data_IF_043682187291
#
_entry.id   IF_043682187291
#
_cell.length_a   1.000
_cell.length_b   1.000
_cell.length_c   1.000
_cell.angle_alpha   90.00
_cell.angle_beta   90.00
_cell.angle_gamma   90.00
#
_symmetry.space_group_name_H-M   'P 1'
#
loop_
_entity.id
_entity.type
_entity.pdbx_description
1 polymer ?
#
# COMPACT_ATOMS: atom_id res chain seq x y z
N UNK A 1 3.54 2.80 -25.48
CA UNK A 1 3.06 3.07 -23.84
C UNK A 1 3.20 4.59 -24.65
N UNK A 2 2.03 5.17 -23.47
CA UNK A 2 1.87 6.68 -24.18
C UNK A 2 2.96 7.25 -23.19
N UNK A 3 3.22 8.53 -23.72
CA UNK A 3 4.75 9.82 -23.26
C UNK A 3 3.74 11.06 -22.97
N UNK A 4 4.26 11.70 -21.84
CA UNK A 4 3.52 13.01 -21.60
C UNK A 4 4.59 14.15 -21.77
N UNK A 5 4.51 14.80 -21.99
CA UNK A 5 5.70 15.57 -21.55
C UNK A 5 5.92 16.22 -20.60
N UNK A 6 7.14 16.87 -20.48
CA UNK A 6 7.67 16.85 -19.21
C UNK A 6 6.89 17.90 -18.46
N UNK A 7 6.89 17.57 -17.05
CA UNK A 7 6.12 18.13 -16.03
C UNK A 7 6.78 18.65 -14.80
N UNK A 8 6.76 19.90 -14.35
CA UNK A 8 7.19 19.87 -12.49
C UNK A 8 6.62 19.27 -11.94
N UNK A 9 7.47 18.85 -10.98
CA UNK A 9 6.95 18.14 -9.79
C UNK A 9 7.09 18.91 -8.72
N UNK A 10 6.07 19.06 -7.71
CA UNK A 10 6.49 20.52 -7.17
C UNK A 10 5.98 18.97 -5.43
N UNK A 11 6.66 18.99 -4.84
CA UNK A 11 7.04 17.93 -3.77
C UNK A 11 6.84 18.53 -2.07
N UNK A 12 5.87 18.66 -1.14
CA UNK A 12 6.11 18.89 0.30
C UNK A 12 5.99 17.85 0.93
N UNK A 13 6.44 18.36 2.09
CA UNK A 13 7.15 16.96 3.13
C UNK A 13 6.51 16.93 4.25
N UNK A 14 6.24 16.03 5.10
CA UNK A 14 5.79 16.32 6.49
C UNK A 14 6.45 15.00 6.99
N UNK A 15 7.37 15.21 8.61
CA UNK A 15 7.62 14.05 9.32
C UNK A 15 7.15 14.64 10.71
N UNK A 16 6.66 13.41 11.00
CA UNK A 16 6.17 13.51 12.90
C UNK A 16 6.55 12.24 13.62
N UNK A 17 7.12 12.63 14.98
CA UNK A 17 7.59 11.61 15.54
C UNK A 17 6.98 11.63 17.12
N UNK A 18 7.26 10.54 17.90
CA UNK A 18 6.98 10.51 18.85
C UNK A 18 8.31 9.84 20.00
N UNK A 19 9.14 10.44 20.57
CA UNK A 19 8.46 11.37 22.24
C UNK A 19 8.88 13.21 21.11
N UNK A 20 9.03 13.29 20.27
CA UNK A 20 9.40 14.62 19.87
C UNK A 20 9.52 14.38 17.95
N UNK A 21 8.59 15.60 17.84
CA UNK A 21 7.89 16.72 18.51
C UNK A 21 6.90 16.81 19.18
N UNK A 22 6.27 15.53 19.30
CA UNK A 22 4.85 14.81 20.00
C UNK A 22 5.55 13.93 20.82
N UNK A 23 5.13 14.51 22.46
CA UNK A 23 5.60 14.75 23.58
C UNK A 23 4.55 12.95 24.30
N UNK A 24 3.40 13.08 23.44
CA UNK A 24 2.15 11.85 23.59
C UNK A 24 1.69 10.96 22.03
N UNK A 25 1.18 10.05 22.60
CA UNK A 25 1.19 8.86 21.36
C UNK A 25 -0.30 8.95 20.50
N UNK A 26 -1.56 10.04 21.49
CA UNK A 26 -2.52 9.94 21.23
C UNK A 26 -2.68 11.24 19.86
N UNK A 27 -2.01 12.23 20.62
CA UNK A 27 -1.53 13.78 20.05
C UNK A 27 -0.94 13.28 18.50
N UNK A 28 -0.37 11.81 18.45
CA UNK A 28 0.42 11.28 17.32
C UNK A 28 -0.91 11.14 16.15
N UNK A 29 -1.63 9.73 16.87
CA UNK A 29 -2.36 9.40 15.44
C UNK A 29 -3.11 10.04 15.28
N UNK A 30 -3.78 11.14 16.20
CA UNK A 30 -4.99 11.98 15.56
C UNK A 30 -4.15 12.87 14.77
N UNK A 31 -2.35 13.64 14.61
CA UNK A 31 -1.69 14.14 13.82
C UNK A 31 -1.81 13.34 12.31
N UNK A 32 -1.65 12.29 12.60
CA UNK A 32 -1.31 10.84 11.40
C UNK A 32 -2.70 10.86 10.39
N UNK A 33 -4.40 11.06 11.55
CA UNK A 33 -5.70 10.90 10.85
C UNK A 33 -5.41 12.46 10.44
N UNK A 34 -5.01 13.41 10.81
CA UNK A 34 -5.23 14.70 9.82
C UNK A 34 -4.61 14.78 8.77
N UNK A 35 -3.36 14.33 8.85
CA UNK A 35 -3.12 14.22 7.59
C UNK A 35 -3.28 12.82 6.48
N UNK A 36 -4.22 12.25 6.82
CA UNK A 36 -4.35 10.77 5.85
C UNK A 36 -5.66 11.78 5.82
N UNK A 37 -6.99 11.87 6.46
CA UNK A 37 -8.25 12.83 6.21
C UNK A 37 -7.71 14.04 4.90
N UNK A 38 -6.83 15.03 5.20
CA UNK A 38 -6.64 15.86 4.46
C UNK A 38 -5.84 15.32 2.99
N UNK A 39 -5.51 14.25 3.14
CA UNK A 39 -5.05 12.97 1.48
C UNK A 39 -5.86 13.47 0.87
N UNK A 40 -7.70 13.66 1.40
CA UNK A 40 -8.35 13.57 0.04
C UNK A 40 -7.76 14.59 -0.35
N UNK A 41 -7.86 15.69 0.03
CA UNK A 41 -8.16 17.05 -0.82
C UNK A 41 -6.91 16.67 -2.17
N UNK A 42 -5.53 16.40 -1.13
CA UNK A 42 -4.31 15.76 -2.17
C UNK A 42 -4.69 15.72 -3.17
N UNK A 43 -5.29 14.35 -3.70
CA UNK A 43 -5.43 13.64 -4.34
C UNK A 43 -6.71 14.13 -5.22
N UNK A 44 -7.78 14.85 -5.09
CA UNK A 44 -8.64 15.93 -5.60
C UNK A 44 -7.87 16.76 -6.46
N UNK A 45 -6.98 17.74 -5.76
CA UNK A 45 -6.49 18.67 -6.53
C UNK A 45 -4.96 18.00 -7.57
N UNK A 46 -5.54 16.56 -7.89
CA UNK A 46 -4.53 16.08 -8.50
C UNK A 46 -3.35 15.70 -8.06
N UNK A 47 -2.74 15.75 -7.50
CA UNK A 47 -1.91 15.09 -6.33
C UNK A 47 -1.76 13.89 -6.43
N UNK A 48 -0.82 13.50 -5.32
CA UNK A 48 -0.14 11.69 -5.42
C UNK A 48 0.89 12.32 -4.10
N UNK A 49 0.81 10.78 -3.27
CA UNK A 49 1.48 10.94 -1.79
C UNK A 49 2.06 9.11 -1.96
N UNK A 50 3.35 9.37 -0.99
CA UNK A 50 3.85 8.06 -0.71
C UNK A 50 4.03 8.62 1.55
N UNK A 51 3.68 7.75 2.30
CA UNK A 51 3.15 7.81 3.41
C UNK A 51 4.20 5.92 4.28
N UNK A 52 4.89 6.55 5.24
CA UNK A 52 5.51 5.65 5.94
C UNK A 52 5.10 5.96 7.59
N UNK A 53 4.57 4.81 8.32
CA UNK A 53 4.77 5.09 9.98
C UNK A 53 5.60 3.54 10.32
N UNK A 54 6.46 4.00 10.91
CA UNK A 54 7.66 3.35 11.63
C UNK A 54 7.30 3.26 13.15
N UNK A 55 7.32 2.05 13.59
CA UNK A 55 7.18 1.64 15.21
C UNK A 55 8.95 1.99 15.44
N UNK A 56 8.94 2.54 16.31
CA UNK A 56 9.97 2.13 17.46
C UNK A 56 10.20 1.57 19.06
N UNK A 57 11.01 1.62 19.55
CA UNK A 57 11.11 1.22 20.79
C UNK A 57 10.07 2.36 21.67
N UNK A 58 9.84 1.49 23.03
CA UNK A 58 8.72 2.10 24.04
C UNK A 58 7.39 3.28 23.92
N UNK A 59 6.72 2.20 23.02
CA UNK A 59 5.46 2.24 21.86
C UNK A 59 5.71 4.05 21.04
N UNK A 60 6.47 4.72 20.53
CA UNK A 60 7.53 5.44 19.67
C UNK A 60 7.28 5.40 18.36
N UNK A 61 6.58 5.97 17.44
CA UNK A 61 6.65 6.22 16.20
C UNK A 61 7.02 7.73 15.49
N UNK A 62 7.31 6.91 14.22
CA UNK A 62 7.87 7.99 13.43
C UNK A 62 7.24 8.16 12.01
N UNK A 63 6.69 9.13 11.62
CA UNK A 63 5.58 9.43 10.15
C UNK A 63 6.21 10.01 9.17
N UNK A 64 6.14 9.70 8.26
CA UNK A 64 7.16 10.27 7.29
C UNK A 64 6.30 10.24 5.92
N UNK A 65 6.01 11.41 5.23
CA UNK A 65 4.87 11.35 3.69
C UNK A 65 5.48 12.29 2.93
N UNK A 66 5.40 12.33 1.69
CA UNK A 66 5.83 13.23 0.39
C UNK A 66 4.32 13.23 -0.17
N UNK A 67 4.05 14.66 -0.76
CA UNK A 67 2.61 15.24 -1.37
C UNK A 67 3.43 15.50 -2.74
N UNK A 68 3.29 15.19 -3.89
CA UNK A 68 3.20 15.34 -4.92
C UNK A 68 2.65 16.06 -5.97
N UNK A 69 2.99 17.33 -6.21
CA UNK A 69 1.59 17.53 -7.46
C UNK A 69 2.53 18.26 -8.57
N UNK A 70 1.98 17.41 -10.01
CA UNK A 70 2.44 17.83 -11.08
C UNK A 70 2.23 19.19 -11.97
N UNK A 71 3.18 20.19 -12.31
CA UNK A 71 2.42 21.43 -12.85
C UNK A 71 2.03 22.36 -11.89
N UNK A 72 2.11 22.19 -10.33
CA UNK A 72 1.63 23.47 -9.72
C UNK A 72 3.02 23.82 -8.54
N UNK A 73 2.94 25.05 -9.24
CA UNK A 73 4.31 26.69 -8.34
C UNK A 73 4.44 26.06 -6.53
N UNK A 74 5.13 25.72 -6.01
CA UNK A 74 6.06 25.77 -4.55
C UNK A 74 5.15 26.99 -4.22
N UNK A 75 4.78 28.29 -4.03
CA UNK A 75 3.46 28.87 -3.75
C UNK A 75 2.14 28.14 -3.49
N UNK A 76 1.70 28.22 -4.68
CA UNK A 76 0.34 26.84 -4.78
C UNK A 76 0.44 25.69 -3.97
N UNK A 77 1.12 25.17 -3.98
CA UNK A 77 0.98 24.08 -3.10
C UNK A 77 1.52 24.31 -1.21
N UNK A 78 2.11 25.48 -1.47
CA UNK A 78 2.51 25.78 0.31
C UNK A 78 0.90 26.12 0.39
N UNK A 79 0.65 27.23 -0.26
CA UNK A 79 -0.96 27.78 0.49
C UNK A 79 -2.30 26.85 0.22
N UNK A 80 -1.57 25.63 -0.63
CA UNK A 80 -2.53 24.33 -0.59
C UNK A 80 -2.81 23.30 0.87
N UNK A 81 -1.37 23.35 0.95
CA UNK A 81 -0.72 22.82 2.46
C UNK A 81 -1.02 23.38 3.49
N UNK A 82 -1.08 24.63 3.76
CA UNK A 82 -1.56 25.46 4.96
C UNK A 82 -2.85 25.14 5.99
N UNK A 83 -3.88 24.40 5.66
CA UNK A 83 -5.34 24.27 6.20
C UNK A 83 -5.22 23.10 7.27
N UNK A 84 -3.64 21.92 6.21
CA UNK A 84 -3.02 20.93 7.08
C UNK A 84 -2.93 21.09 8.87
N UNK A 85 -1.47 22.42 8.43
CA UNK A 85 -0.68 22.75 9.47
C UNK A 85 -1.38 23.62 10.24
N UNK A 86 -2.62 24.22 9.97
CA UNK A 86 -3.16 24.80 10.92
C UNK A 86 -4.15 23.91 11.87
N UNK A 87 -4.31 22.89 11.78
CA UNK A 87 -5.13 21.83 12.51
C UNK A 87 -4.09 20.80 13.07
N UNK A 88 -2.97 20.91 12.42
CA UNK A 88 -1.77 20.84 13.61
C UNK A 88 -1.44 21.48 14.36
N UNK A 89 -1.38 22.80 14.53
CA UNK A 89 -1.14 23.51 15.16
C UNK A 89 -2.12 23.42 16.33
N UNK A 90 -3.65 23.40 15.79
CA UNK A 90 -4.56 23.20 16.85
C UNK A 90 -4.67 22.34 17.90
N UNK A 91 -3.87 20.92 17.44
CA UNK A 91 -3.87 20.06 18.38
C UNK A 91 -2.46 19.75 19.02
N UNK A 92 -1.66 21.40 18.91
CA UNK A 92 -0.17 21.30 20.14
C UNK A 92 0.66 20.61 18.48
N UNK A 93 0.51 20.43 18.02
CA UNK A 93 1.45 19.93 16.77
C UNK A 93 2.43 21.13 15.94
N UNK A 94 3.28 21.91 16.83
CA UNK A 94 3.99 22.73 16.25
C UNK A 94 4.57 22.73 15.24
N UNK A 95 4.49 22.34 13.78
CA UNK A 95 4.74 21.97 12.68
C UNK A 95 4.96 22.82 11.86
N UNK A 96 6.28 23.70 11.22
CA UNK A 96 6.20 25.00 10.18
C UNK A 96 5.77 24.03 8.69
N UNK A 97 4.78 24.56 8.58
CA UNK A 97 4.58 24.40 6.60
C UNK A 97 5.92 24.57 5.90
N UNK A 98 6.73 23.79 5.34
CA UNK A 98 8.23 23.73 4.81
C UNK A 98 7.74 24.27 3.44
N UNK A 99 8.93 24.86 3.07
CA UNK A 99 9.13 25.50 1.91
C UNK A 99 8.80 23.89 0.24
N UNK A 100 7.68 24.19 -0.84
CA UNK A 100 7.99 22.89 -1.03
C UNK A 100 8.87 23.07 -2.57
N UNK A 101 9.76 21.82 -2.79
CA UNK A 101 10.77 21.47 -3.60
C UNK A 101 10.04 21.02 -5.01
N UNK A 102 10.67 21.42 -6.23
CA UNK A 102 10.27 21.54 -7.31
C UNK A 102 11.55 20.69 -8.01
N UNK A 103 11.53 19.90 -9.19
CA UNK A 103 11.96 19.23 -10.16
C UNK A 103 11.42 18.71 -11.48
N UNK A 104 11.86 18.69 -12.14
CA UNK A 104 11.64 17.91 -13.35
C UNK A 104 11.16 16.40 -13.76
N UNK A 105 10.13 16.26 -13.60
CA UNK A 105 9.72 14.84 -13.68
C UNK A 105 10.40 13.95 -14.79
N UNK A 106 11.23 12.43 -14.66
CA UNK A 106 12.11 12.34 -15.14
C UNK A 106 13.56 12.62 -15.12
N UNK A 107 14.00 13.62 -14.52
CA UNK A 107 15.11 14.26 -13.95
C UNK A 107 15.86 12.72 -13.21
N UNK A 108 16.98 12.41 -14.17
CA UNK A 108 17.61 11.47 -12.82
C UNK A 108 18.15 11.97 -11.70
N UNK A 109 17.48 10.94 -11.12
CA UNK A 109 17.76 10.83 -9.44
C UNK A 109 19.37 10.32 -9.14
N UNK A 110 20.05 10.91 -8.74
CA UNK A 110 21.47 10.68 -8.87
C UNK A 110 21.46 9.12 -8.39
N UNK A 111 22.01 8.10 -9.17
CA UNK A 111 22.07 6.40 -9.06
C UNK A 111 22.65 5.92 -7.81
N UNK A 112 22.15 5.67 -6.64
CA UNK A 112 22.50 4.58 -6.21
C UNK A 112 22.57 3.35 -6.41
N UNK A 113 23.37 2.17 -5.65
CA UNK A 113 22.91 0.77 -6.40
C UNK A 113 21.72 0.65 -5.04
N UNK A 114 21.03 0.32 -6.24
CA UNK A 114 19.75 -0.57 -5.24
C UNK A 114 20.34 -2.17 -4.73
N UNK A 115 19.63 -2.08 -3.02
CA UNK A 115 19.93 -3.68 -2.45
C UNK A 115 18.87 -4.38 -3.08
N UNK A 116 19.03 -6.13 -2.90
CA UNK A 116 18.25 -6.59 -2.87
C UNK A 116 17.76 -6.31 -1.06
N UNK A 117 16.30 -6.43 -0.89
CA UNK A 117 15.58 -6.41 0.59
C UNK A 117 14.89 -7.80 0.26
N UNK A 118 14.79 -8.46 1.59
CA UNK A 118 14.12 -9.14 2.34
C UNK A 118 12.55 -8.75 2.91
N UNK A 119 11.75 -8.55 1.94
CA UNK A 119 10.56 -7.60 2.58
C UNK A 119 9.63 -8.31 2.07
N UNK A 120 8.42 -8.96 2.42
CA UNK A 120 7.09 -9.43 2.06
C UNK A 120 6.14 -8.63 2.45
N UNK A 121 5.54 -8.61 1.40
CA UNK A 121 4.44 -7.20 0.78
C UNK A 121 3.13 -7.72 1.57
N UNK A 122 2.42 -7.15 2.21
CA UNK A 122 1.14 -7.66 2.89
C UNK A 122 -0.05 -6.11 2.67
N UNK A 123 -0.93 -6.45 1.48
CA UNK A 123 -1.33 -5.14 0.99
C UNK A 123 -3.09 -5.36 1.08
N UNK A 124 -3.54 -3.99 0.65
CA UNK A 124 -4.96 -3.75 0.71
C UNK A 124 -4.69 -2.67 0.49
N UNK A 125 -6.38 -2.78 -0.85
CA UNK A 125 -6.76 -1.05 -1.35
C UNK A 125 -7.71 -0.60 -0.40
N UNK A 126 -7.73 0.64 -0.17
CA UNK A 126 -8.82 1.74 0.91
C UNK A 126 -9.39 2.48 0.12
N UNK A 127 -10.67 2.03 -0.59
CA UNK A 127 -10.97 3.10 -1.05
C UNK A 127 -11.69 4.54 -0.36
N UNK A 128 -12.41 4.99 -1.73
CA UNK A 128 -12.77 6.47 -1.39
C UNK A 128 -13.80 6.43 -0.15
N UNK A 129 -14.66 5.35 -0.34
CA UNK A 129 -15.60 5.21 0.52
C UNK A 129 -15.35 5.47 2.37
N UNK A 130 -14.19 4.98 2.45
CA UNK A 130 -13.04 5.24 3.61
C UNK A 130 -12.78 6.68 4.10
N UNK A 131 -12.60 8.08 2.91
CA UNK A 131 -12.59 9.18 3.25
C UNK A 131 -14.08 10.01 3.51
N UNK A 132 -14.89 9.61 3.19
CA UNK A 132 -16.40 9.89 2.80
C UNK A 132 -17.06 9.93 3.79
N UNK A 133 -16.83 8.91 4.40
CA UNK A 133 -17.65 8.38 5.80
C UNK A 133 -16.75 8.83 7.30
N UNK A 134 -17.36 9.55 8.03
CA UNK A 134 -16.73 9.32 9.08
C UNK A 134 -16.61 8.45 9.89
N UNK A 135 -17.38 7.60 10.16
CA UNK A 135 -17.39 6.08 11.20
C UNK A 135 -16.19 5.46 10.37
N UNK A 136 -16.48 5.32 9.46
CA UNK A 136 -15.60 4.21 8.11
C UNK A 136 -14.22 4.62 8.28
N UNK A 137 -14.11 6.16 8.48
CA UNK A 137 -12.54 6.75 8.35
C UNK A 137 -12.52 6.76 9.75
N UNK A 138 -12.94 6.68 10.79
CA UNK A 138 -12.68 6.79 11.91
C UNK A 138 -12.18 5.13 12.72
N UNK A 139 -12.69 3.89 11.77
CA UNK A 139 -12.61 2.66 12.03
C UNK A 139 -10.99 2.07 11.54
N UNK A 140 -10.90 2.59 9.75
CA UNK A 140 -9.89 2.62 8.83
C UNK A 140 -8.42 3.10 10.14
N UNK A 141 -8.78 4.39 10.66
CA UNK A 141 -7.06 4.65 11.04
C UNK A 141 -6.88 4.34 12.44
N UNK A 142 -8.23 3.78 12.89
CA UNK A 142 -8.11 2.85 14.17
C UNK A 142 -7.58 1.42 13.67
N UNK A 143 -8.11 1.08 12.29
CA UNK A 143 -7.39 -0.30 11.90
C UNK A 143 -5.96 0.19 11.58
N UNK A 144 -5.14 1.20 11.09
CA UNK A 144 -4.09 1.12 10.72
C UNK A 144 -3.03 1.08 11.99
N UNK A 145 -4.01 1.51 13.05
CA UNK A 145 -2.83 2.12 14.51
C UNK A 145 -2.82 0.80 14.71
N UNK A 146 -3.80 -0.13 14.78
CA UNK A 146 -4.11 -1.29 15.33
C UNK A 146 -2.94 -2.03 14.70
N UNK A 147 -2.92 -2.46 13.26
CA UNK A 147 -2.10 -2.94 12.31
C UNK A 147 -0.62 -2.85 12.52
N UNK A 148 -0.52 -1.41 12.92
CA UNK A 148 1.17 -1.08 13.15
C UNK A 148 1.71 -1.63 13.98
N UNK A 149 0.93 -2.05 15.66
CA UNK A 149 1.06 -2.02 17.14
C UNK A 149 2.24 -3.74 16.94
N UNK A 150 3.01 -3.72 17.73
CA UNK A 150 4.21 -4.59 17.56
C UNK A 150 5.02 -4.67 16.56
N UNK A 151 4.75 -4.08 15.20
CA UNK A 151 5.66 -3.71 14.41
C UNK A 151 7.19 -3.18 14.52
N UNK A 152 7.60 -2.71 15.44
CA UNK A 152 8.78 -3.05 16.37
C UNK A 152 9.65 -4.28 16.46
N UNK A 153 8.94 -4.58 17.74
CA UNK A 153 9.38 -5.99 18.19
C UNK A 153 9.03 -7.40 16.78
N UNK A 154 8.96 -6.87 15.83
CA UNK A 154 8.66 -8.03 14.55
C UNK A 154 9.47 -7.57 13.39
N UNK A 155 9.87 -6.72 13.11
CA UNK A 155 10.51 -5.94 12.16
C UNK A 155 9.48 -5.47 10.77
N UNK A 156 8.43 -5.04 11.34
CA UNK A 156 7.93 -4.18 9.98
C UNK A 156 7.26 -2.65 10.14
N UNK A 157 6.96 -2.10 8.86
CA UNK A 157 5.98 -1.11 9.08
C UNK A 157 4.99 -0.99 8.17
N UNK A 158 4.53 0.17 8.14
CA UNK A 158 3.08 0.83 7.38
C UNK A 158 3.72 1.52 6.26
N UNK A 159 3.43 1.59 5.21
CA UNK A 159 3.67 2.09 4.14
C UNK A 159 2.28 2.18 3.03
N UNK A 160 1.54 3.68 3.15
CA UNK A 160 0.77 3.72 2.33
C UNK A 160 1.18 4.50 0.59
N UNK A 161 0.39 3.81 -0.32
CA UNK A 161 0.82 4.95 -1.86
C UNK A 161 -0.29 5.54 -1.85
N UNK A 162 -0.74 6.93 -1.74
CA UNK A 162 -2.13 7.29 -1.99
C UNK A 162 -2.27 8.04 -3.51
N UNK A 163 -3.14 7.46 -4.01
CA UNK A 163 -3.33 7.50 -5.47
C UNK A 163 -5.15 8.07 -5.85
N UNK A 164 -5.74 8.46 -6.99
CA UNK A 164 -7.06 8.60 -7.28
C UNK A 164 -7.36 8.36 -8.83
N UNK A 165 -6.71 7.03 -9.19
CA UNK A 165 -6.80 6.39 -10.94
C UNK A 165 -8.09 6.21 -11.29
N UNK A 166 -8.73 7.59 -10.76
CA UNK A 166 -10.38 6.72 -11.50
C UNK A 166 -10.67 7.09 -12.51
N UNK A 167 -11.47 6.39 -13.43
CA UNK A 167 -12.38 6.08 -14.50
C UNK A 167 -12.06 6.92 -15.53
N UNK A 168 -12.51 8.45 -15.21
CA UNK A 168 -12.13 9.61 -16.06
C UNK A 168 -10.60 9.40 -16.58
N UNK A 169 -9.68 9.34 -15.08
CA UNK A 169 -8.30 9.89 -15.15
C UNK A 169 -7.97 8.74 -16.27
N UNK A 170 -8.03 7.81 -16.23
CA UNK A 170 -7.30 6.34 -16.72
C UNK A 170 -7.68 6.09 -18.46
N UNK A 171 -8.82 6.93 -18.34
CA UNK A 171 -9.27 7.29 -19.69
C UNK A 171 -9.05 5.54 -20.77
N UNK A 172 -9.26 5.90 -22.18
CA UNK A 172 -8.83 4.38 -23.20
C UNK A 172 -7.60 4.46 -23.20
N UNK A 173 -6.86 3.27 -23.10
CA UNK A 173 -7.30 2.17 -22.88
C UNK A 173 -7.45 1.86 -21.47
N UNK A 174 -7.27 2.34 -20.14
CA UNK A 174 -6.78 2.54 -19.24
C UNK A 174 -8.38 1.68 -18.24
N UNK A 175 -9.69 2.04 -18.89
CA UNK A 175 -10.95 1.82 -18.72
C UNK A 175 -11.41 0.81 -19.44
N UNK A 176 -10.82 0.09 -20.01
CA UNK A 176 -11.43 -0.84 -20.91
C UNK A 176 -10.08 -1.82 -20.70
N UNK A 177 -8.99 -2.20 -19.41
CA UNK A 177 -8.35 -2.68 -19.40
C UNK A 177 -8.45 -4.04 -18.30
N UNK A 178 -7.70 -4.56 -17.88
CA UNK A 178 -7.52 -6.03 -16.75
C UNK A 178 -7.07 -5.36 -15.37
N UNK A 179 -7.16 -3.81 -15.57
CA UNK A 179 -6.62 -3.44 -14.04
C UNK A 179 -8.43 -3.88 -13.12
N UNK A 180 -7.62 -4.38 -11.82
CA UNK A 180 -8.82 -4.45 -11.19
C UNK A 180 -9.67 -3.54 -10.65
N UNK A 181 -11.46 -4.06 -10.98
CA UNK A 181 -11.81 -2.31 -10.82
C UNK A 181 -11.57 -1.55 -9.58
N UNK A 182 -11.42 -2.32 -8.65
CA UNK A 182 -11.19 -1.67 -6.97
C UNK A 182 -10.26 -0.55 -7.18
N UNK A 183 -9.02 -0.21 -7.37
CA UNK A 183 -8.56 0.75 -8.31
C UNK A 183 -8.92 1.59 -8.80
N UNK A 184 -10.21 1.80 -9.69
CA UNK A 184 -10.72 2.93 -9.84
C UNK A 184 -11.16 4.11 -9.09
N UNK A 185 -11.93 3.02 -7.69
CA UNK A 185 -12.00 3.76 -6.50
C UNK A 185 -11.33 3.70 -5.47
N UNK A 186 -10.33 3.30 -5.84
CA UNK A 186 -8.90 3.63 -4.26
C UNK A 186 -8.33 4.86 -4.21
N UNK A 187 -7.93 5.27 -2.46
CA UNK A 187 -7.69 6.39 -2.31
C UNK A 187 -6.30 6.01 -1.57
N UNK A 188 -6.14 5.11 -0.78
CA UNK A 188 -5.16 4.45 -0.73
C UNK A 188 -4.84 3.09 -0.45
N UNK A 189 -3.42 2.82 -1.32
CA UNK A 189 -2.82 1.23 -1.67
C UNK A 189 -1.67 1.20 -0.61
N UNK A 190 -2.40 0.51 1.16
CA UNK A 190 -2.00 0.43 2.32
C UNK A 190 -1.09 -0.95 2.10
N UNK A 191 0.00 -1.15 2.90
CA UNK A 191 0.79 -2.13 2.95
C UNK A 191 1.52 -2.32 4.61
N UNK A 192 1.14 -3.67 4.74
CA UNK A 192 2.56 -3.86 6.04
C UNK A 192 3.78 -3.97 5.41
N UNK A 193 5.05 -3.75 5.55
CA UNK A 193 6.20 -4.15 4.83
C UNK A 193 7.21 -4.79 5.58
N UNK A 194 7.00 -6.19 5.56
CA UNK A 194 7.72 -7.00 6.78
C UNK A 194 8.92 -7.34 6.06
N UNK A 195 10.00 -7.28 6.90
CA UNK A 195 10.93 -7.34 6.97
C UNK A 195 11.35 -8.72 7.26
N UNK A 196 11.86 -9.64 6.37
CA UNK A 196 11.90 -10.95 6.96
C UNK A 196 13.38 -11.68 7.44
N UNK A 197 13.57 -11.86 8.41
CA UNK A 197 14.91 -12.29 9.22
C UNK A 197 15.82 -13.14 8.33
N UNK A 198 16.90 -13.05 8.19
CA UNK A 198 17.59 -13.84 7.48
C UNK A 198 18.34 -14.86 8.20
N UNK A 199 17.61 -16.48 7.56
CA UNK A 199 17.58 -17.48 8.62
C UNK A 199 16.75 -18.11 9.36
N UNK A 200 15.41 -17.21 9.11
CA UNK A 200 13.66 -17.61 9.48
C UNK A 200 13.39 -19.26 9.33
N UNK A 201 13.06 -19.64 10.53
CA UNK A 201 12.86 -21.29 10.05
C UNK A 201 11.36 -21.77 9.32
N UNK A 202 11.20 -22.77 8.97
CA UNK A 202 9.54 -22.70 8.35
C UNK A 202 8.71 -22.80 9.27
N UNK A 203 8.65 -23.10 10.66
CA UNK A 203 7.89 -22.95 11.82
C UNK A 203 7.56 -21.17 12.38
N UNK A 204 8.94 -20.84 12.39
CA UNK A 204 8.56 -19.19 12.61
C UNK A 204 7.96 -18.61 11.16
N UNK A 205 8.45 -18.94 9.97
CA UNK A 205 7.75 -18.43 8.92
C UNK A 205 6.32 -18.46 9.30
N UNK A 206 5.23 -19.19 9.52
CA UNK A 206 4.61 -19.66 9.49
C UNK A 206 3.34 -19.29 10.84
N UNK A 207 3.98 -18.68 12.05
CA UNK A 207 3.88 -18.37 13.19
C UNK A 207 3.70 -16.69 12.61
N UNK A 208 4.49 -16.14 11.80
CA UNK A 208 4.58 -14.77 11.50
C UNK A 208 3.46 -14.54 10.46
N UNK A 209 3.81 -15.55 9.52
CA UNK A 209 2.10 -15.17 8.76
C UNK A 209 0.82 -15.42 9.34
N UNK A 210 0.68 -16.06 10.04
CA UNK A 210 -0.87 -16.08 11.33
C UNK A 210 -0.87 -14.69 11.63
N UNK A 211 0.38 -14.54 12.58
CA UNK A 211 0.22 -12.80 13.13
C UNK A 211 0.00 -11.72 11.92
N UNK A 212 1.20 -11.69 11.04
CA UNK A 212 0.30 -10.81 9.62
C UNK A 212 -0.88 -10.87 9.11
N UNK A 213 -1.18 -12.27 8.94
CA UNK A 213 -2.51 -12.31 8.49
C UNK A 213 -3.74 -11.65 9.38
N UNK A 214 -3.26 -11.89 10.62
CA UNK A 214 -4.22 -11.07 11.76
C UNK A 214 -4.21 -9.29 11.65
N UNK A 215 -3.29 -9.13 11.31
CA UNK A 215 -2.79 -7.31 11.52
C UNK A 215 -3.76 -6.69 9.60
N UNK A 216 -3.56 -8.07 9.11
CA UNK A 216 -4.17 -7.48 7.40
C UNK A 216 -5.63 -7.97 7.72
N UNK A 217 -6.63 -8.60 8.49
CA UNK A 217 -8.44 -8.57 8.45
C UNK A 217 -8.21 -7.32 9.00
N UNK A 218 -7.95 -6.42 9.79
CA UNK A 218 -8.08 -5.16 10.42
C UNK A 218 -8.17 -4.14 9.12
N UNK A 219 -7.61 -5.03 7.96
CA UNK A 219 -7.53 -3.57 7.04
C UNK A 219 -8.95 -4.17 6.11
N UNK A 220 -9.12 -5.85 5.44
CA UNK A 220 -9.96 -6.20 4.93
C UNK A 220 -11.10 -5.42 5.94
N UNK A 221 -11.49 -5.59 7.03
CA UNK A 221 -12.73 -5.39 7.61
C UNK A 221 -13.47 -4.38 7.75
N UNK A 222 -12.36 -3.15 7.08
CA UNK A 222 -12.35 -1.74 7.17
C UNK A 222 -12.36 -1.29 5.56
N UNK A 223 -12.56 -2.44 4.60
CA UNK A 223 -12.61 -2.04 3.22
C UNK A 223 -13.14 -3.70 2.20
N UNK A 224 -14.32 -3.90 2.74
CA UNK A 224 -14.55 -5.36 2.05
C UNK A 224 -14.97 -5.12 0.79
N UNK A 225 -14.10 -6.32 -0.32
CA UNK A 225 -14.67 -6.50 -1.45
C UNK A 225 -13.41 -5.68 -2.51
N UNK A 226 -12.40 -4.10 -1.91
CA UNK A 226 -11.43 -3.47 -2.16
C UNK A 226 -10.15 -4.12 -2.80
N UNK A 227 -10.13 -5.61 -2.31
CA UNK A 227 -9.09 -6.23 -2.87
C UNK A 227 -7.64 -5.90 -2.52
N UNK A 228 -6.83 -5.76 -3.69
CA UNK A 228 -4.80 -5.64 -3.58
C UNK A 228 -4.19 -5.38 -4.49
N UNK A 229 -2.99 -5.11 -4.65
CA UNK A 229 -2.29 -4.73 -5.64
C UNK A 229 -1.04 -6.11 -5.75
N UNK A 230 -1.49 -6.66 -7.00
CA UNK A 230 -0.66 -7.97 -7.21
C UNK A 230 0.59 -7.80 -6.96
N UNK A 231 1.36 -7.02 -7.54
CA UNK A 231 2.72 -6.93 -7.80
C UNK A 231 3.53 -6.27 -6.23
N UNK A 232 2.73 -6.01 -5.37
CA UNK A 232 3.07 -5.18 -3.89
C UNK A 232 2.67 -6.27 -3.35
N UNK A 233 2.01 -7.62 -3.30
CA UNK A 233 0.70 -8.40 -2.76
C UNK A 233 1.46 -9.41 -2.23
N UNK A 234 0.76 -10.15 -0.88
CA UNK A 234 0.85 -11.81 -0.23
C UNK A 234 0.74 -12.88 -1.34
N UNK A 235 2.02 -13.64 -1.25
CA UNK A 235 1.59 -14.93 -1.40
C UNK A 235 -0.01 -15.80 -1.35
N UNK A 236 0.43 -15.88 0.35
CA UNK A 236 -1.00 -16.10 1.16
C UNK A 236 -2.00 -15.46 1.22
N UNK A 237 -2.57 -14.31 0.18
CA UNK A 237 -3.87 -13.35 0.61
C UNK A 237 -5.02 -14.34 0.38
N UNK A 238 -5.60 -14.55 1.37
CA UNK A 238 -7.02 -15.38 1.07
C UNK A 238 -7.74 -15.08 0.03
N UNK A 239 -8.75 -15.92 -0.91
CA UNK A 239 -9.32 -15.35 -1.65
C UNK A 239 -8.56 -14.67 -2.96
N UNK A 240 -7.23 -14.92 -3.39
CA UNK A 240 -6.35 -13.68 -4.18
C UNK A 240 -7.06 -14.37 -5.72
N UNK A 241 -8.02 -14.49 -5.50
CA UNK A 241 -8.28 -14.77 -7.41
C UNK A 241 -9.53 -13.15 -7.52
N UNK A 242 -9.78 -13.00 -6.50
CA UNK A 242 -11.25 -12.19 -6.43
C UNK A 242 -10.09 -10.88 -5.64
N UNK A 243 -9.18 -10.51 -4.59
CA UNK A 243 -8.22 -9.74 -4.20
C UNK A 243 -7.29 -9.13 -5.48
N UNK A 244 -6.87 -9.92 -5.99
CA UNK A 244 -6.01 -9.45 -7.42
C UNK A 244 -6.87 -8.87 -8.60
N UNK A 245 -7.57 -10.01 -8.87
CA UNK A 245 -8.35 -9.72 -10.43
C UNK A 245 -9.76 -9.19 -10.22
N UNK A 246 -10.41 -9.44 -8.66
CA UNK A 246 -11.97 -9.20 -8.83
C UNK A 246 -13.01 -9.94 -10.19
N UNK A 247 -13.72 -9.07 -10.35
CA UNK A 247 -14.74 -9.66 -11.77
C UNK A 247 -14.20 -9.83 -12.59
N UNK A 248 -12.78 -9.88 -12.83
CA UNK A 248 -12.13 -9.79 -14.13
C UNK A 248 -11.61 -11.35 -14.20
N UNK A 249 -11.79 -12.07 -12.96
CA UNK A 249 -11.04 -13.13 -13.06
C UNK A 249 -11.15 -13.91 -14.28
N UNK A 250 -12.85 -14.66 -13.90
CA UNK A 250 -13.69 -15.34 -15.43
C UNK A 250 -13.03 -14.79 -16.51
N UNK A 251 -12.78 -14.12 -17.01
CA UNK A 251 -12.56 -14.01 -18.37
C UNK A 251 -10.85 -14.10 -18.37
N UNK A 252 -10.61 -13.65 -17.48
CA UNK A 252 -8.77 -13.79 -17.87
C UNK A 252 -8.31 -15.39 -17.69
N UNK A 253 -9.50 -15.57 -17.06
CA UNK A 253 -9.19 -17.40 -16.83
C UNK A 253 -9.38 -18.03 -17.97
N UNK A 254 -10.24 -17.72 -19.21
CA UNK A 254 -10.43 -17.92 -20.32
C UNK A 254 -10.04 -17.56 -21.38
N UNK A 255 -9.05 -16.77 -21.61
CA UNK A 255 -8.13 -16.02 -22.25
C UNK A 255 -7.13 -17.04 -21.68
N UNK A 256 -6.52 -17.48 -20.22
CA UNK A 256 -5.16 -18.06 -20.07
C UNK A 256 -5.29 -19.56 -20.56
N UNK A 257 -6.47 -20.20 -20.33
CA UNK A 257 -6.65 -21.21 -21.20
C UNK A 257 -6.61 -21.77 -22.68
N UNK A 258 -6.77 -20.41 -23.26
CA UNK A 258 -6.89 -20.42 -25.01
C UNK A 258 -5.94 -20.18 -25.29
N UNK A 259 -4.64 -19.17 -24.50
CA UNK A 259 -3.19 -19.17 -24.64
C UNK A 259 -2.41 -19.92 -24.22
N UNK A 260 -2.68 -20.39 -23.18
CA UNK A 260 -1.59 -21.51 -22.07
C UNK A 260 -2.52 -23.00 -22.16
N UNK A 261 -2.74 -23.43 -22.87
CA UNK A 261 -4.15 -24.33 -22.48
C UNK A 261 -2.81 -25.85 -21.62
N UNK A 262 -1.64 -25.54 -21.99
CA UNK A 262 -0.84 -26.90 -20.85
C UNK A 262 -0.03 -26.60 -20.24
N UNK A 263 -0.53 -25.04 -19.49
CA UNK A 263 -0.26 -24.64 -18.04
C UNK A 263 1.23 -24.01 -18.27
N UNK A 264 1.63 -24.09 -19.37
CA UNK A 264 3.56 -24.05 -19.50
C UNK A 264 4.01 -22.74 -18.82
N UNK A 265 3.38 -21.35 -18.21
CA UNK A 265 3.39 -20.50 -17.99
C UNK A 265 3.04 -20.47 -16.43
N UNK A 266 3.90 -20.28 -15.42
CA UNK A 266 2.95 -20.62 -13.81
C UNK A 266 4.07 -19.58 -12.94
N UNK A 267 3.22 -18.78 -12.15
CA UNK A 267 3.57 -18.09 -10.71
C UNK A 267 2.52 -18.44 -10.07
N UNK A 268 3.16 -18.37 -8.42
CA UNK A 268 2.02 -18.04 -7.37
C UNK A 268 1.12 -17.00 -7.93
N UNK A 269 -0.26 -17.14 -7.68
CA UNK A 269 -1.58 -16.21 -7.44
C UNK A 269 -1.14 -15.51 -8.55
N UNK A 270 -0.95 -16.40 -9.83
CA UNK A 270 -1.57 -15.64 -11.34
C UNK A 270 -2.63 -16.60 -11.88
N UNK A 271 -3.28 -15.94 -12.49
CA UNK A 271 -4.52 -16.66 -13.55
C UNK A 271 -4.37 -18.18 -13.84
N UNK A 272 -5.11 -18.66 -13.07
CA UNK A 272 -5.06 -19.71 -13.36
C UNK A 272 -4.09 -21.20 -12.35
N UNK A 273 -3.46 -20.63 -12.15
CA UNK A 273 -2.25 -21.12 -11.17
C UNK A 273 -2.66 -21.83 -10.24
N UNK A 274 -3.80 -21.63 -9.66
CA UNK A 274 -4.42 -22.74 -8.75
C UNK A 274 -4.30 -24.26 -8.95
N UNK A 275 -4.43 -24.71 -10.33
CA UNK A 275 -4.27 -26.12 -10.70
C UNK A 275 -2.97 -26.60 -10.35
N UNK A 276 -2.30 -26.38 -9.76
CA UNK A 276 -0.94 -26.46 -9.03
C UNK A 276 -0.18 -25.74 -8.21
N UNK A 277 0.93 -26.56 -7.58
CA UNK A 277 0.80 -26.06 -5.82
C UNK A 277 3.10 -26.35 -5.93
N UNK A 278 3.76 -25.34 -4.98
CA UNK A 278 4.68 -25.73 -5.41
C UNK A 278 4.89 -26.55 -3.74
N UNK A 279 5.42 -28.37 -3.32
CA UNK A 279 5.71 -28.91 -2.56
C UNK A 279 6.62 -28.59 -2.16
N UNK A 280 6.92 -27.31 -0.84
CA UNK A 280 8.18 -27.33 -0.62
C UNK A 280 9.28 -28.04 0.22
N UNK A 281 10.51 -28.48 -0.17
CA UNK A 281 11.43 -29.17 0.48
C UNK A 281 11.65 -29.42 2.28
N UNK A 282 11.29 -28.18 2.85
CA UNK A 282 11.45 -27.73 4.33
C UNK A 282 10.01 -27.41 4.55
N UNK A 283 9.12 -27.28 3.94
CA UNK A 283 7.74 -26.74 4.53
C UNK A 283 7.67 -25.39 4.50
N UNK A 284 8.68 -24.18 4.39
CA UNK A 284 8.15 -23.13 4.24
C UNK A 284 7.58 -22.40 3.61
N UNK A 285 6.28 -21.53 3.98
CA UNK A 285 4.83 -21.35 3.43
C UNK A 285 5.37 -20.65 2.39
N UNK A 286 4.26 -20.90 1.19
CA UNK A 286 4.17 -20.02 0.19
C UNK A 286 5.66 -19.84 -1.06
N UNK A 287 6.22 -20.88 -0.40
CA UNK A 287 8.01 -21.15 -0.50
C UNK A 287 7.74 -21.69 -2.16
N UNK A 288 9.02 -21.16 -3.42
CA UNK A 288 9.29 -21.80 -4.40
C UNK A 288 10.46 -22.58 -4.41
N UNK A 289 11.30 -22.90 -3.58
CA UNK A 289 11.96 -23.84 -3.03
C UNK A 289 11.67 -25.29 -3.48
N UNK A 290 10.71 -25.81 -4.07
CA UNK A 290 10.35 -27.52 -3.85
C UNK A 290 9.56 -27.57 -5.60
N UNK A 291 9.47 -28.64 -5.67
CA UNK A 291 9.05 -29.14 -6.97
C UNK A 291 7.23 -28.84 -7.31
N UNK A 292 7.35 -28.00 -8.47
CA UNK A 292 5.86 -27.69 -8.98
C UNK A 292 4.93 -28.81 -9.25
N UNK A 293 3.78 -29.45 -9.06
CA UNK A 293 2.98 -30.46 -8.75
C UNK A 293 1.44 -29.64 -9.13
N UNK A 294 0.95 -30.74 -9.66
CA UNK A 294 -0.73 -30.68 -9.81
C UNK A 294 -1.30 -30.69 -8.36
N UNK A 295 -2.28 -30.03 -8.58
CA UNK A 295 -3.26 -29.96 -7.30
C UNK A 295 -4.00 -30.74 -7.36
N UNK A 296 -4.60 -32.27 -6.85
CA UNK A 296 -5.63 -33.44 -7.01
C UNK A 296 -7.14 -32.53 -6.09
N UNK A 297 -8.02 -32.69 -7.00
CA UNK A 297 -9.62 -32.17 -7.04
C UNK A 297 -9.54 -32.85 -5.39
N UNK A 298 -10.03 -32.45 -4.18
CA UNK A 298 -10.09 -32.88 -3.12
C UNK A 298 -11.84 -33.32 -3.51
N UNK A 299 -12.02 -34.84 -3.54
CA UNK A 299 -13.36 -35.28 -4.06
C UNK A 299 -14.40 -34.89 -2.87
#
# INVERSE_FOLDING_TARGET
MKAYASINLTTSSLTLGTPSPISDIDTFWQAVSLYYRFCADILDAGGYGFSYIYPGADNSYRFTTTSQFPGKMPSQVRDFMQPLYNELDRIGVNVVNPTPTTRVFGSPRGGGEDRPVNTRYRSRLLPRENWEDDELFNRTMAAIREATQGGYENDFYFHGTLTSPTEEVAGWPGRDSAVIPAWRNNRMHAMLMDLQPVGITAAEARDRDVMMQTYMQLLRDVSPGAGSYMNEGDPGEPNWQEAFYGDHYTRLLEIKRARDPWGMFWAPTTVGSETWEVQPVDGYPNSQNGRLCRVTPLS
#
